data_IF_299194370338
#
_entry.id   IF_299194370338
#
_cell.length_a   1.000
_cell.length_b   1.000
_cell.length_c   1.000
_cell.angle_alpha   90.00
_cell.angle_beta   90.00
_cell.angle_gamma   90.00
#
_symmetry.space_group_name_H-M   'P 1'
#
loop_
_entity.id
_entity.type
_entity.pdbx_description
1 polymer ?
#
# COMPACT_ATOMS: atom_id res chain seq x y z
N UNK A 1 -22.96 75.58 51.01
CA UNK A 1 -22.32 74.48 50.53
C UNK A 1 -22.13 74.17 49.33
N UNK A 2 -21.40 74.48 48.16
CA UNK A 2 -20.49 73.89 47.66
C UNK A 2 -20.90 73.25 45.87
N UNK A 3 -20.59 73.69 44.81
CA UNK A 3 -20.18 73.12 43.50
C UNK A 3 -19.84 72.48 43.72
N UNK A 4 -19.41 71.25 43.04
CA UNK A 4 -18.28 69.90 42.53
C UNK A 4 -19.00 69.32 41.34
N UNK A 5 -18.66 69.75 40.37
CA UNK A 5 -17.70 69.55 39.59
C UNK A 5 -17.63 68.04 38.57
N UNK A 6 -17.74 67.96 37.26
CA UNK A 6 -17.58 67.44 35.91
C UNK A 6 -16.03 66.74 35.95
N UNK A 7 -15.45 65.90 35.85
CA UNK A 7 -14.53 65.38 35.21
C UNK A 7 -14.97 64.20 34.26
N UNK A 8 -14.24 64.66 33.27
CA UNK A 8 -14.24 63.48 31.77
C UNK A 8 -13.33 62.56 32.47
N UNK A 9 -13.28 61.70 31.62
CA UNK A 9 -12.45 60.67 31.75
C UNK A 9 -12.00 59.94 29.94
N UNK A 10 -10.95 60.43 29.79
CA UNK A 10 -10.68 60.28 28.24
C UNK A 10 -9.99 59.01 27.86
N UNK A 11 -10.42 58.89 26.85
CA UNK A 11 -9.68 57.47 25.65
C UNK A 11 -8.42 57.00 26.41
N UNK A 12 -8.58 55.65 26.67
CA UNK A 12 -7.44 54.63 26.30
C UNK A 12 -7.46 53.36 25.34
N UNK A 13 -7.15 53.55 24.43
CA UNK A 13 -6.92 53.16 22.91
C UNK A 13 -5.38 51.32 23.59
N UNK A 14 -6.42 50.32 23.80
CA UNK A 14 -5.74 49.27 24.01
C UNK A 14 -6.01 48.50 23.07
N UNK A 15 -5.91 48.89 21.57
CA UNK A 15 -5.22 48.00 20.54
C UNK A 15 -4.29 47.31 21.24
N UNK A 16 -4.68 45.70 21.51
CA UNK A 16 -4.03 45.45 21.66
C UNK A 16 -3.42 44.53 20.52
N UNK A 17 -2.04 44.97 20.42
CA UNK A 17 -1.09 44.62 19.23
C UNK A 17 -0.42 43.62 20.20
N UNK A 18 -1.13 42.51 19.88
CA UNK A 18 -0.25 41.06 19.86
C UNK A 18 -0.88 40.16 18.32
N UNK A 19 -0.69 41.11 17.42
CA UNK A 19 -0.64 40.41 16.32
C UNK A 19 1.16 39.64 16.13
N UNK A 20 1.24 38.88 15.67
CA UNK A 20 2.57 38.15 15.67
C UNK A 20 3.04 37.07 16.32
N UNK A 21 2.17 36.48 16.32
CA UNK A 21 2.60 35.13 16.83
C UNK A 21 2.09 34.13 15.36
N UNK A 22 2.01 34.58 13.98
CA UNK A 22 1.54 33.70 13.33
C UNK A 22 3.40 33.48 12.46
N UNK A 23 4.32 33.29 13.29
CA UNK A 23 4.99 32.14 13.29
C UNK A 23 4.72 30.80 12.25
N UNK A 24 4.31 31.18 10.92
CA UNK A 24 4.25 29.69 10.06
C UNK A 24 5.03 28.56 10.59
N UNK A 25 5.05 27.72 11.59
CA UNK A 25 5.79 27.02 12.23
C UNK A 25 5.89 25.85 11.17
N UNK A 26 6.91 26.02 10.29
CA UNK A 26 6.75 24.98 9.39
C UNK A 26 7.18 23.47 9.85
N UNK A 27 6.30 22.81 9.67
CA UNK A 27 6.35 21.43 9.79
C UNK A 27 7.70 20.36 10.28
N UNK A 28 8.02 20.70 11.57
CA UNK A 28 9.32 20.08 11.73
C UNK A 28 9.58 18.98 11.32
N UNK A 29 8.74 17.99 11.41
CA UNK A 29 8.36 16.38 11.02
C UNK A 29 8.78 15.86 9.44
N UNK A 30 8.51 17.14 8.70
CA UNK A 30 8.20 16.75 7.23
C UNK A 30 9.18 15.84 6.48
N UNK A 31 10.61 16.32 6.67
CA UNK A 31 11.91 15.64 6.36
C UNK A 31 11.89 14.06 6.34
N UNK A 32 10.88 13.59 7.92
CA UNK A 32 10.57 12.41 8.24
C UNK A 32 9.72 11.98 7.38
N UNK A 33 8.54 12.92 7.24
CA UNK A 33 7.93 12.31 6.53
C UNK A 33 7.80 11.77 5.42
N UNK A 34 8.71 12.61 4.24
CA UNK A 34 8.90 12.59 3.27
C UNK A 34 9.71 11.21 2.81
N UNK A 35 10.73 10.89 3.90
CA UNK A 35 11.49 9.96 3.99
C UNK A 35 10.83 8.69 4.06
N UNK A 36 9.49 8.35 4.77
CA UNK A 36 8.90 7.26 5.15
C UNK A 36 7.74 7.09 3.78
N UNK A 37 7.32 8.56 3.00
CA UNK A 37 6.42 8.21 2.04
C UNK A 37 7.45 7.55 0.85
N UNK A 38 8.81 7.96 0.77
CA UNK A 38 9.72 7.48 0.12
C UNK A 38 9.91 5.67 0.15
N UNK A 39 10.14 5.44 1.12
CA UNK A 39 10.60 4.17 1.46
C UNK A 39 9.53 3.28 1.49
N UNK A 40 7.87 4.18 1.97
CA UNK A 40 6.37 3.40 1.34
C UNK A 40 6.48 2.77 -0.50
N UNK A 41 6.91 3.80 -1.00
CA UNK A 41 7.22 3.32 -2.53
C UNK A 41 7.84 2.73 -2.72
N UNK A 42 9.08 2.43 -2.12
CA UNK A 42 9.97 1.23 -2.23
C UNK A 42 9.07 0.12 -1.99
N UNK A 43 8.47 0.03 -0.32
CA UNK A 43 8.06 -1.46 0.10
C UNK A 43 6.78 -1.64 -0.82
N UNK A 44 5.87 -0.88 -1.08
CA UNK A 44 5.15 -0.81 -2.46
C UNK A 44 5.28 -1.78 -3.62
N UNK A 45 6.25 -1.62 -3.80
CA UNK A 45 7.72 -1.63 -5.21
C UNK A 45 7.26 -3.45 -5.24
N UNK A 46 7.82 -3.64 -4.01
CA UNK A 46 8.48 -5.27 -3.44
C UNK A 46 7.51 -6.01 -3.05
N UNK A 47 6.30 -5.63 -2.39
CA UNK A 47 4.93 -5.93 -2.11
C UNK A 47 4.07 -6.45 -3.52
N UNK A 48 3.87 -5.48 -4.60
CA UNK A 48 3.36 -5.71 -5.76
C UNK A 48 4.22 -6.84 -6.13
N UNK A 49 5.17 -6.65 -6.55
CA UNK A 49 5.90 -7.87 -7.90
C UNK A 49 5.79 -9.59 -6.70
N UNK A 50 5.76 -9.45 -5.40
CA UNK A 50 5.69 -10.47 -4.72
C UNK A 50 3.99 -11.05 -5.21
N UNK A 51 2.92 -10.30 -5.15
CA UNK A 51 1.52 -10.62 -5.14
C UNK A 51 0.93 -10.51 -6.66
N UNK A 52 1.93 -10.14 -7.22
CA UNK A 52 2.01 -10.55 -9.22
C UNK A 52 2.53 -11.76 -9.50
N UNK A 53 3.60 -12.48 -8.55
CA UNK A 53 4.39 -13.97 -8.73
C UNK A 53 2.63 -15.00 -7.84
N UNK A 54 1.94 -14.10 -6.76
CA UNK A 54 0.80 -15.43 -6.45
C UNK A 54 -0.13 -15.42 -7.41
N UNK A 55 -0.69 -14.00 -8.05
CA UNK A 55 -1.47 -13.81 -8.99
C UNK A 55 -1.19 -15.09 -10.26
N UNK A 56 0.42 -15.15 -10.57
CA UNK A 56 0.40 -15.79 -11.44
C UNK A 56 0.29 -17.64 -11.08
N UNK A 57 1.08 -17.98 -10.12
CA UNK A 57 0.48 -18.96 -9.69
C UNK A 57 -0.96 -19.27 -9.46
N UNK A 58 -1.34 -18.67 -9.07
CA UNK A 58 -2.93 -19.28 -8.36
C UNK A 58 -3.38 -19.42 -9.92
N UNK A 59 -3.49 -18.48 -10.97
CA UNK A 59 -4.03 -19.06 -12.12
C UNK A 59 -3.21 -20.61 -13.08
N UNK A 60 -1.92 -20.71 -12.78
CA UNK A 60 -1.56 -21.56 -13.62
C UNK A 60 -2.48 -22.77 -12.39
N UNK A 61 -2.63 -22.91 -11.50
CA UNK A 61 -3.07 -23.96 -10.63
C UNK A 61 -4.32 -24.12 -11.11
N UNK A 62 -4.82 -22.75 -11.04
CA UNK A 62 -6.41 -23.23 -11.43
C UNK A 62 -6.46 -23.46 -13.02
N UNK A 63 -5.58 -23.06 -14.03
CA UNK A 63 -5.64 -23.30 -15.47
C UNK A 63 -5.64 -25.10 -15.35
N UNK A 64 -4.75 -25.38 -14.36
CA UNK A 64 -4.20 -27.04 -13.92
C UNK A 64 -5.11 -28.00 -13.59
N UNK A 65 -6.70 -27.27 -12.97
CA UNK A 65 -7.87 -28.14 -12.55
C UNK A 65 -8.78 -27.57 -13.29
N UNK A 66 -9.28 -26.66 -13.67
CA UNK A 66 -10.67 -26.31 -13.90
C UNK A 66 -11.12 -27.20 -15.32
N UNK A 67 -10.16 -27.57 -16.30
CA UNK A 67 -10.20 -28.49 -17.31
C UNK A 67 -10.37 -30.08 -17.02
N UNK A 68 -10.45 -30.58 -16.14
CA UNK A 68 -10.42 -31.75 -14.91
C UNK A 68 -12.03 -32.00 -14.20
N UNK A 69 -12.57 -30.71 -14.22
CA UNK A 69 -13.81 -30.56 -13.72
C UNK A 69 -13.57 -30.55 -12.17
N UNK A 70 -12.63 -30.15 -11.41
CA UNK A 70 -11.61 -30.63 -10.04
C UNK A 70 -12.33 -29.08 -9.16
N UNK A 71 -13.55 -28.65 -9.41
CA UNK A 71 -13.52 -27.37 -8.92
C UNK A 71 -14.04 -27.07 -7.14
N UNK A 72 -13.79 -27.98 -6.63
CA UNK A 72 -13.75 -27.98 -5.03
C UNK A 72 -12.29 -27.66 -4.46
N UNK A 73 -10.74 -28.11 -5.62
CA UNK A 73 -9.33 -27.83 -5.19
C UNK A 73 -9.42 -26.29 -6.11
N UNK A 74 -9.75 -26.00 -7.57
CA UNK A 74 -9.93 -24.90 -8.09
C UNK A 74 -10.45 -23.32 -6.84
N UNK A 75 -11.74 -23.63 -6.41
CA UNK A 75 -11.77 -22.63 -5.59
C UNK A 75 -11.42 -22.00 -4.54
N UNK A 76 -10.78 -22.26 -3.57
CA UNK A 76 -9.71 -21.93 -2.98
C UNK A 76 -8.59 -20.75 -3.75
N UNK A 77 -8.26 -21.67 -4.72
CA UNK A 77 -6.97 -20.52 -5.63
C UNK A 77 -7.75 -19.68 -6.25
N UNK A 78 -8.88 -19.42 -6.92
CA UNK A 78 -9.97 -18.72 -6.91
C UNK A 78 -9.81 -17.53 -6.56
N UNK A 79 -10.60 -18.05 -5.34
CA UNK A 79 -10.47 -16.92 -4.10
C UNK A 79 -9.40 -16.15 -3.55
N UNK A 80 -8.09 -16.97 -3.70
CA UNK A 80 -6.73 -16.22 -3.47
C UNK A 80 -6.63 -14.82 -4.87
N UNK A 81 -6.74 -15.91 -5.77
CA UNK A 81 -6.36 -15.28 -7.30
C UNK A 81 -7.56 -13.18 -6.92
N UNK A 82 -8.49 -13.28 -6.61
CA UNK A 82 -9.07 -12.43 -6.65
C UNK A 82 -8.71 -11.95 -5.71
N UNK A 83 -8.18 -12.03 -4.39
CA UNK A 83 -7.71 -11.37 -3.80
C UNK A 83 -6.47 -10.76 -3.55
N UNK A 84 -5.78 -11.13 -4.40
CA UNK A 84 -4.47 -11.01 -4.51
C UNK A 84 -4.63 -9.62 -5.38
N UNK A 85 -5.21 -10.15 -6.78
CA UNK A 85 -5.70 -8.88 -8.10
C UNK A 85 -6.63 -7.50 -7.13
N UNK A 86 -7.37 -7.96 -6.45
CA UNK A 86 -7.58 -6.38 -5.40
C UNK A 86 -6.81 -6.35 -4.84
N UNK A 87 -5.42 -6.61 -4.06
CA UNK A 87 -4.35 -5.95 -3.56
C UNK A 87 -3.44 -5.48 -4.48
N UNK A 88 -3.41 -6.12 -5.51
CA UNK A 88 -2.87 -4.76 -6.83
C UNK A 88 -3.02 -4.10 -7.09
N UNK A 89 -4.47 -3.65 -7.16
CA UNK A 89 -5.17 -2.53 -7.10
C UNK A 89 -5.22 -1.34 -5.97
N UNK A 90 -5.11 -2.25 -4.72
CA UNK A 90 -4.73 -1.56 -3.42
C UNK A 90 -3.16 -0.50 -3.36
N UNK A 91 -2.67 -1.52 -4.15
CA UNK A 91 -1.07 -0.86 -4.12
C UNK A 91 -0.66 0.50 -4.87
N UNK A 92 -1.47 0.05 -6.12
CA UNK A 92 -1.45 1.13 -6.85
C UNK A 92 -2.21 2.70 -6.73
N UNK A 93 -3.10 2.31 -6.02
CA UNK A 93 -3.81 3.67 -5.12
C UNK A 93 -2.83 4.38 -3.84
N UNK A 94 -2.02 3.72 -3.46
CA UNK A 94 -1.21 3.58 -2.46
C UNK A 94 0.20 4.33 -2.72
N UNK A 95 0.09 3.77 -3.99
CA UNK A 95 1.46 4.40 -5.09
C UNK A 95 1.57 5.72 -5.55
N UNK A 96 0.00 5.89 -5.96
CA UNK A 96 -0.92 7.21 -6.80
C UNK A 96 -0.62 8.46 -5.29
N UNK A 97 -1.22 8.07 -4.48
CA UNK A 97 -1.20 9.08 -3.46
C UNK A 97 -0.29 9.31 -2.64
N UNK A 98 0.68 8.47 -3.13
CA UNK A 98 2.71 8.87 -2.30
C UNK A 98 2.94 9.77 -3.43
N UNK A 99 2.57 9.44 -4.67
CA UNK A 99 3.51 10.27 -5.56
C UNK A 99 3.21 11.79 -5.83
N UNK A 100 1.64 12.17 -5.30
CA UNK A 100 0.40 13.05 -5.28
C UNK A 100 1.06 14.03 -4.36
N UNK A 101 0.88 13.16 -3.19
CA UNK A 101 2.29 14.19 -2.22
C UNK A 101 3.57 14.29 -2.06
N UNK A 102 4.04 13.87 -2.72
CA UNK A 102 4.95 14.24 -2.84
C UNK A 102 5.51 15.53 -4.01
N UNK A 103 4.04 15.34 -5.05
CA UNK A 103 4.54 16.34 -6.18
C UNK A 103 4.21 17.79 -5.03
N UNK A 104 2.79 17.52 -4.80
CA UNK A 104 2.40 18.47 -3.88
C UNK A 104 2.74 19.03 -2.59
N UNK A 105 4.25 18.66 -2.05
CA UNK A 105 4.76 18.79 -0.86
C UNK A 105 5.16 20.26 -0.46
N UNK A 106 5.06 20.89 -0.73
CA UNK A 106 5.81 22.35 -1.13
C UNK A 106 4.41 23.16 0.19
N UNK A 107 3.31 23.07 -0.30
CA UNK A 107 1.83 23.10 0.74
C UNK A 107 2.20 22.71 1.62
N UNK A 108 2.08 21.64 1.53
CA UNK A 108 1.92 20.49 3.03
C UNK A 108 2.63 21.06 4.11
N UNK A 109 3.95 21.77 3.95
CA UNK A 109 5.36 21.86 4.85
C UNK A 109 4.71 23.88 5.52
N UNK A 110 4.02 24.38 4.77
CA UNK A 110 3.87 25.53 5.36
C UNK A 110 2.18 26.14 5.69
N UNK A 111 1.15 25.14 5.40
CA UNK A 111 -0.25 24.93 5.88
C UNK A 111 -0.52 24.28 6.64
N UNK A 112 -0.66 24.75 7.79
CA UNK A 112 -1.18 23.76 9.17
C UNK A 112 -2.81 23.24 8.95
N UNK A 113 -3.58 23.58 8.30
CA UNK A 113 -5.13 23.72 7.76
C UNK A 113 -5.11 22.55 6.46
N UNK A 114 -5.78 21.39 6.99
CA UNK A 114 -5.91 20.59 6.01
C UNK A 114 -6.73 21.04 5.06
N UNK A 115 -7.75 22.01 5.29
CA UNK A 115 -8.93 22.56 4.04
C UNK A 115 -8.24 23.52 3.62
N UNK A 116 -7.19 24.09 3.70
CA UNK A 116 -6.33 24.86 2.58
C UNK A 116 -4.96 24.24 1.75
N UNK A 117 -5.63 22.67 1.89
CA UNK A 117 -4.30 22.12 1.03
C UNK A 117 -4.95 22.19 -0.26
N UNK A 118 -4.31 21.75 -1.60
CA UNK A 118 -4.58 21.45 -2.67
C UNK A 118 -5.69 20.10 -2.74
N UNK A 119 -6.82 19.89 -3.53
CA UNK A 119 -7.81 18.61 -2.92
C UNK A 119 -6.92 17.17 -3.09
N UNK A 120 -5.99 17.50 -4.70
CA UNK A 120 -5.16 16.44 -4.53
C UNK A 120 -4.75 15.61 -3.75
N UNK A 121 -4.22 17.14 -2.76
CA UNK A 121 -3.06 16.36 -1.64
C UNK A 121 -3.90 16.03 -0.44
N UNK A 122 -5.08 16.57 -0.51
CA UNK A 122 -5.89 15.88 0.60
C UNK A 122 -6.46 14.95 0.39
N UNK A 123 -7.13 14.36 -0.67
CA UNK A 123 -7.38 13.02 -1.15
C UNK A 123 -6.24 12.17 -0.82
N UNK A 124 -5.28 12.35 -1.15
CA UNK A 124 -3.80 11.66 -1.33
C UNK A 124 -3.65 10.99 0.61
N UNK A 125 -3.53 12.36 1.20
CA UNK A 125 -3.52 12.39 2.26
C UNK A 125 -4.48 10.96 3.22
N UNK A 126 -6.11 11.39 2.88
CA UNK A 126 -7.28 10.76 3.30
C UNK A 126 -7.02 9.38 3.08
N UNK A 127 -6.43 9.45 1.53
CA UNK A 127 -6.42 7.49 1.26
C UNK A 127 -5.32 6.95 2.26
N UNK A 128 -3.70 7.23 2.35
CA UNK A 128 -2.97 6.67 3.18
C UNK A 128 -3.27 6.40 4.68
N UNK A 129 -4.36 7.37 5.11
CA UNK A 129 -4.55 7.32 6.35
C UNK A 129 -5.58 6.13 6.55
N UNK A 130 -6.51 6.41 5.38
CA UNK A 130 -7.39 5.10 4.94
C UNK A 130 -7.27 3.39 4.96
N UNK A 131 -6.05 3.52 4.13
CA UNK A 131 -5.59 2.25 3.49
C UNK A 131 -4.39 1.71 4.73
N UNK A 132 -3.84 2.79 5.66
CA UNK A 132 -3.23 2.24 6.76
C UNK A 132 -4.20 1.32 7.96
N UNK A 133 -5.25 1.91 8.08
CA UNK A 133 -6.26 0.95 8.94
C UNK A 133 -6.92 -0.12 8.19
N UNK A 134 -6.59 -0.91 7.01
CA UNK A 134 -6.74 -1.92 6.17
C UNK A 134 -5.80 -2.91 5.31
N UNK A 135 -4.64 -2.11 5.55
CA UNK A 135 -3.37 -2.68 4.74
C UNK A 135 -1.98 -3.17 6.19
N UNK A 136 -2.08 -3.95 6.26
CA UNK A 136 -1.18 -4.46 7.44
C UNK A 136 0.16 -4.53 7.34
N UNK A 137 0.81 -4.94 5.66
CA UNK A 137 1.77 -5.42 5.35
C UNK A 137 2.97 -4.32 4.91
N UNK A 138 2.04 -3.01 4.91
CA UNK A 138 3.18 -1.96 4.72
C UNK A 138 3.56 -1.01 6.11
N UNK A 139 4.43 -1.50 6.93
CA UNK A 139 4.47 -0.93 8.20
C UNK A 139 4.73 0.43 7.83
N UNK A 140 5.18 1.35 7.29
CA UNK A 140 5.46 2.53 6.88
C UNK A 140 4.33 3.39 6.71
N UNK A 141 3.06 3.00 6.26
CA UNK A 141 1.67 3.34 6.29
C UNK A 141 1.22 3.92 7.67
N UNK A 142 1.70 2.98 8.72
CA UNK A 142 0.92 3.51 10.09
C UNK A 142 2.51 4.42 10.80
N UNK A 143 3.57 4.96 10.30
CA UNK A 143 4.15 5.71 10.77
C UNK A 143 3.63 6.92 9.97
N UNK A 144 3.29 6.86 8.87
CA UNK A 144 2.86 7.84 7.75
C UNK A 144 1.52 8.99 8.70
N UNK A 145 0.14 7.66 9.06
CA UNK A 145 -0.60 8.30 9.54
C UNK A 145 -0.32 8.64 11.08
N UNK A 146 0.83 8.20 11.55
CA UNK A 146 1.19 8.57 13.01
C UNK A 146 1.45 9.85 12.62
N UNK A 147 2.61 10.09 11.95
CA UNK A 147 2.96 11.64 11.49
C UNK A 147 1.66 12.74 10.62
N UNK A 148 0.69 12.60 10.25
CA UNK A 148 -0.13 12.78 9.97
C UNK A 148 -1.23 13.37 11.21
N UNK A 149 -1.61 12.49 12.10
CA UNK A 149 -2.05 12.78 13.46
C UNK A 149 -1.54 13.65 13.94
N UNK A 150 -0.51 13.91 13.73
CA UNK A 150 0.16 14.87 14.97
C UNK A 150 0.30 16.05 14.27
N UNK A 151 0.04 16.15 13.08
CA UNK A 151 0.00 17.47 12.03
C UNK A 151 -1.23 17.68 12.25
N UNK A 152 -2.39 17.11 11.71
CA UNK A 152 -3.74 17.73 11.36
C UNK A 152 -5.28 17.27 12.28
N UNK A 153 -4.37 16.26 13.69
CA UNK A 153 -5.46 15.81 14.95
C UNK A 153 -6.17 14.59 14.39
N UNK A 154 -6.42 13.47 15.84
CA UNK A 154 -6.99 13.04 15.70
C UNK A 154 -8.62 13.05 14.97
N UNK A 155 -8.92 13.99 15.12
CA UNK A 155 -10.31 14.05 14.50
C UNK A 155 -10.40 13.62 12.68
N UNK A 156 -9.22 14.54 12.14
CA UNK A 156 -8.84 13.86 10.66
C UNK A 156 -9.08 12.72 10.56
N UNK A 157 -7.52 12.30 11.24
CA UNK A 157 -7.73 10.15 11.22
C UNK A 157 -8.87 9.55 11.68
N UNK A 158 -9.99 9.69 12.34
CA UNK A 158 -10.90 9.26 13.24
C UNK A 158 -11.87 9.41 11.52
N UNK A 159 -11.82 10.37 11.17
CA UNK A 159 -13.11 10.94 10.18
C UNK A 159 -12.76 10.17 8.70
N UNK A 160 -11.57 10.05 8.48
CA UNK A 160 -10.82 8.99 6.99
C UNK A 160 -11.20 7.60 7.25
N UNK A 161 -10.65 7.21 8.90
CA UNK A 161 -11.29 5.88 9.19
C UNK A 161 -12.37 5.15 9.29
N UNK A 162 -13.44 5.78 9.77
CA UNK A 162 -14.43 5.50 10.29
C UNK A 162 -15.42 6.07 8.88
N UNK A 163 -14.76 6.10 7.65
CA UNK A 163 -15.68 6.93 6.42
C UNK A 163 -16.61 8.06 7.40
N UNK A 164 -16.62 9.08 8.56
CA UNK A 164 -17.48 9.56 8.71
C UNK A 164 -17.84 10.88 7.23
N UNK A 165 -19.45 11.27 7.66
CA UNK A 165 -19.83 12.43 6.19
C UNK A 165 -18.94 13.61 6.30
N UNK A 166 -18.21 13.97 4.94
CA UNK A 166 -17.80 14.74 4.84
C UNK A 166 -15.87 14.30 5.06
N UNK A 167 -15.58 13.41 5.09
CA UNK A 167 -14.14 12.68 4.88
C UNK A 167 -13.79 12.65 3.49
N UNK A 168 -12.58 13.02 3.18
CA UNK A 168 -11.42 13.03 2.14
C UNK A 168 -11.07 11.80 1.27
N UNK A 169 -11.67 10.79 1.55
CA UNK A 169 -11.37 9.48 1.28
C UNK A 169 -11.66 9.15 0.03
N UNK A 170 -10.76 8.72 -1.08
CA UNK A 170 -11.35 8.52 -2.56
C UNK A 170 -11.91 7.63 -2.56
N UNK A 171 -13.04 7.48 -2.94
CA UNK A 171 -14.57 6.65 -3.12
C UNK A 171 -13.74 5.35 -3.95
N UNK A 172 -12.72 5.39 -4.64
CA UNK A 172 -12.29 3.93 -5.31
C UNK A 172 -11.03 3.36 -4.11
N UNK A 173 -10.28 3.92 -3.51
CA UNK A 173 -10.06 3.12 -2.29
C UNK A 173 -10.50 2.31 -1.65
N UNK A 174 -11.90 2.99 -1.17
CA UNK A 174 -13.06 2.56 -0.51
C UNK A 174 -13.31 1.45 -1.02
N UNK A 175 -14.18 0.99 -2.33
CA UNK A 175 -14.59 0.59 -3.24
C UNK A 175 -13.31 -0.80 -2.89
N UNK A 176 -12.10 -0.77 -3.38
CA UNK A 176 -11.21 -1.63 -3.28
C UNK A 176 -11.15 -2.23 -2.16
N UNK A 177 -11.09 -1.62 -0.94
CA UNK A 177 -10.14 -1.94 0.63
C UNK A 177 -11.91 -2.53 1.13
N UNK A 178 -12.67 -1.77 1.08
CA UNK A 178 -14.24 -2.21 1.95
C UNK A 178 -14.88 -3.75 0.88
N UNK A 179 -14.76 -3.32 -0.83
CA UNK A 179 -15.55 -4.78 -1.22
C UNK A 179 -14.77 -6.18 -0.50
N UNK A 180 -15.92 -7.14 -0.46
CA UNK A 180 -15.52 -8.43 0.24
C UNK A 180 -16.16 -9.01 -0.76
N UNK A 181 -15.66 -10.00 -1.79
CA UNK A 181 -15.72 -10.82 -2.85
C UNK A 181 -16.78 -12.05 -2.37
N UNK A 182 -17.87 -11.80 -2.19
CA UNK A 182 -19.20 -12.79 -1.52
C UNK A 182 -18.79 -14.24 -2.03
N UNK A 183 -18.23 -15.46 -0.94
CA UNK A 183 -18.36 -16.53 -1.31
C UNK A 183 -18.73 -17.09 -2.39
N UNK A 184 -20.08 -16.62 -2.62
CA UNK A 184 -21.21 -17.79 -3.47
C UNK A 184 -20.66 -16.90 -5.03
N UNK A 185 -20.06 -16.53 -4.82
CA UNK A 185 -19.89 -15.52 -6.18
C UNK A 185 -19.37 -15.70 -7.21
N UNK A 186 -18.15 -17.17 -6.62
CA UNK A 186 -17.13 -17.45 -7.87
C UNK A 186 -17.57 -18.88 -7.78
N UNK A 187 -18.81 -18.79 -9.00
CA UNK A 187 -19.34 -20.14 -9.69
C UNK A 187 -18.15 -20.62 -10.82
N UNK A 188 -18.60 -21.98 -11.10
CA UNK A 188 -17.22 -22.59 -12.04
C UNK A 188 -17.19 -22.56 -13.27
N UNK A 189 -18.19 -21.22 -13.65
CA UNK A 189 -18.20 -20.58 -15.04
C UNK A 189 -16.93 -19.78 -15.03
N UNK A 190 -16.94 -19.19 -13.71
CA UNK A 190 -15.97 -17.70 -13.31
C UNK A 190 -14.48 -18.67 -13.58
N UNK A 191 -14.55 -20.06 -12.56
CA UNK A 191 -13.41 -20.21 -12.34
C UNK A 191 -12.75 -21.09 -14.29
N UNK A 192 -14.02 -21.43 -14.93
CA UNK A 192 -13.55 -22.02 -16.06
C UNK A 192 -13.05 -20.91 -17.24
N UNK A 193 -13.19 -19.40 -17.17
CA UNK A 193 -13.03 -18.25 -17.97
C UNK A 193 -11.50 -17.63 -17.42
N UNK A 194 -11.86 -17.89 -16.36
CA UNK A 194 -10.05 -17.70 -15.22
C UNK A 194 -8.78 -18.87 -15.94
N UNK A 195 -9.44 -19.75 -15.97
CA UNK A 195 -8.73 -21.02 -17.17
C UNK A 195 -7.96 -20.66 -18.16
N UNK A 196 -9.32 -20.46 -19.22
CA UNK A 196 -9.17 -20.03 -20.14
C UNK A 196 -8.95 -18.91 -20.67
N UNK A 197 -8.96 -17.81 -19.88
CA UNK A 197 -7.77 -16.77 -20.15
C UNK A 197 -6.16 -16.83 -19.60
N UNK A 198 -5.77 -17.48 -19.10
CA UNK A 198 -4.71 -17.63 -19.17
C UNK A 198 -3.99 -18.80 -19.33
N UNK A 199 -4.41 -19.78 -20.74
CA UNK A 199 -4.28 -20.35 -21.67
C UNK A 199 -4.08 -19.60 -23.20
N UNK A 200 -4.79 -18.78 -23.36
CA UNK A 200 -5.06 -17.40 -24.23
C UNK A 200 -3.83 -16.54 -23.96
N UNK A 201 -3.46 -16.21 -23.07
CA UNK A 201 -2.39 -15.36 -22.86
C UNK A 201 -1.34 -16.32 -22.88
N UNK A 202 -1.02 -17.23 -21.90
CA UNK A 202 0.32 -18.35 -22.56
C UNK A 202 0.45 -18.35 -24.01
N UNK A 203 -0.57 -18.99 -24.97
CA UNK A 203 -0.66 -19.47 -26.29
C UNK A 203 0.26 -17.88 -27.22
N UNK A 204 -0.48 -16.81 -26.78
CA UNK A 204 -0.27 -15.41 -27.28
C UNK A 204 0.89 -15.17 -26.88
N UNK A 205 1.42 -15.36 -26.20
CA UNK A 205 3.25 -15.15 -25.39
C UNK A 205 3.91 -16.33 -25.94
N UNK A 206 3.84 -17.46 -26.71
CA UNK A 206 4.48 -18.60 -27.14
C UNK A 206 4.42 -18.10 -28.98
N UNK A 207 3.56 -17.74 -29.44
CA UNK A 207 3.09 -17.36 -30.27
C UNK A 207 4.20 -15.89 -30.81
N UNK A 208 3.89 -15.15 -29.83
CA UNK A 208 5.05 -14.14 -30.53
C UNK A 208 6.36 -14.08 -30.27
N UNK A 209 6.57 -15.16 -29.29
CA UNK A 209 8.41 -15.91 -29.49
C UNK A 209 8.56 -16.58 -30.70
N UNK A 210 7.08 -17.24 -31.19
CA UNK A 210 7.91 -17.77 -32.62
C UNK A 210 7.67 -17.56 -33.67
N UNK A 211 7.38 -16.15 -33.73
CA UNK A 211 7.22 -15.56 -35.24
C UNK A 211 8.54 -15.23 -35.86
N UNK A 212 9.73 -15.26 -34.74
CA UNK A 212 10.85 -14.51 -35.32
C UNK A 212 11.63 -15.29 -35.41
N UNK A 213 11.51 -16.93 -35.55
CA UNK A 213 12.39 -18.32 -35.72
C UNK A 213 11.60 -18.90 -37.01
N UNK A 214 11.23 -17.75 -38.29
CA UNK A 214 11.10 -18.40 -39.75
C UNK A 214 11.95 -17.97 -40.81
N UNK A 215 13.70 -18.18 -40.46
CA UNK A 215 14.28 -17.93 -41.46
C UNK A 215 15.59 -18.84 -41.24
N UNK A 216 15.58 -20.02 -42.16
CA UNK A 216 16.51 -20.97 -42.09
C UNK A 216 15.90 -22.52 -41.51
N UNK A 217 16.22 -23.42 -42.64
CA UNK A 217 15.69 -25.12 -42.50
C UNK A 217 17.06 -24.97 -41.05
N UNK A 218 17.11 -26.19 -40.71
CA UNK A 218 17.82 -27.47 -41.21
C UNK A 218 17.23 -28.59 -40.15
N UNK A 219 17.24 -29.78 -41.03
CA UNK A 219 16.44 -31.24 -40.21
C UNK A 219 18.06 -31.61 -39.20
N UNK A 220 17.29 -32.56 -38.55
CA UNK A 220 18.37 -33.13 -37.37
C UNK A 220 18.31 -32.50 -35.96
N UNK A 221 18.29 -33.08 -35.16
CA UNK A 221 18.25 -34.01 -33.84
C UNK A 221 17.42 -33.58 -32.54
N UNK A 222 16.59 -35.05 -32.61
CA UNK A 222 16.01 -35.39 -31.62
C UNK A 222 17.55 -35.76 -30.49
N UNK A 223 17.23 -35.45 -29.06
CA UNK A 223 18.21 -36.17 -27.87
C UNK A 223 19.26 -35.58 -27.58
N UNK A 224 18.84 -34.60 -26.94
CA UNK A 224 19.91 -33.96 -25.56
C UNK A 224 19.15 -33.22 -24.70
N UNK A 225 18.26 -33.54 -23.59
CA UNK A 225 17.92 -32.83 -22.43
C UNK A 225 17.56 -33.98 -21.14
N UNK A 226 18.91 -34.74 -20.69
CA UNK A 226 19.21 -34.97 -19.67
C UNK A 226 20.67 -34.87 -19.21
N UNK A 227 20.78 -34.58 -18.16
CA UNK A 227 21.97 -33.75 -17.59
C UNK A 227 22.21 -32.72 -17.44
N UNK A 228 22.34 -31.98 -16.30
CA UNK A 228 22.69 -30.77 -15.67
C UNK A 228 21.90 -30.10 -14.57
N UNK A 229 22.41 -31.07 -13.25
CA UNK A 229 21.98 -31.20 -12.20
C UNK A 229 23.04 -30.47 -11.72
N UNK A 230 23.77 -29.68 -11.21
CA UNK A 230 24.70 -28.77 -10.14
C UNK A 230 25.33 -27.89 -11.37
N UNK A 231 25.18 -26.33 -10.85
CA UNK A 231 26.07 -25.42 -10.01
C UNK A 231 25.19 -24.51 -9.02
N UNK A 232 26.46 -23.84 -7.94
CA UNK A 232 26.07 -23.56 -6.77
C UNK A 232 26.52 -22.19 -6.59
N UNK A 233 25.83 -20.91 -6.33
CA UNK A 233 26.79 -20.15 -5.41
C UNK A 233 27.10 -20.32 -3.77
N UNK A 234 28.63 -20.58 -3.89
CA UNK A 234 28.99 -20.50 -2.51
C UNK A 234 29.02 -18.85 -2.17
N UNK A 235 28.00 -18.71 -0.74
CA UNK A 235 28.88 -17.21 0.10
C UNK A 235 29.08 -17.54 1.48
N UNK A 236 30.51 -17.62 1.31
CA UNK A 236 31.35 -18.44 2.77
C UNK A 236 30.51 -17.98 3.91
N UNK A 237 30.30 -18.46 5.24
CA UNK A 237 30.80 -18.36 6.25
C UNK A 237 31.56 -17.66 7.09
N UNK A 238 31.36 -17.13 8.63
CA UNK A 238 32.20 -16.65 9.35
C UNK A 238 30.84 -17.01 10.98
N UNK A 239 31.84 -17.76 11.18
CA UNK A 239 31.78 -18.65 12.61
C UNK A 239 32.22 -18.21 13.97
N UNK A 240 31.61 -18.40 14.92
CA UNK A 240 31.94 -18.58 16.32
C UNK A 240 30.74 -18.01 17.15
N UNK A 241 30.44 -18.34 18.45
CA UNK A 241 30.94 -20.45 18.67
C UNK A 241 30.09 -20.39 20.01
N UNK A 242 29.97 -21.55 20.37
CA UNK A 242 29.73 -22.01 21.90
C UNK A 242 28.36 -22.56 22.23
N UNK A 243 27.96 -23.21 22.01
CA UNK A 243 27.17 -24.27 22.92
C UNK A 243 27.24 -24.79 24.13
N UNK A 244 27.25 -24.48 25.02
CA UNK A 244 27.21 -25.31 26.54
C UNK A 244 26.05 -25.45 27.17
N UNK A 245 25.27 -26.83 26.69
CA UNK A 245 24.52 -27.48 27.33
C UNK A 245 24.64 -28.33 28.66
N UNK A 246 23.69 -27.67 29.62
CA UNK A 246 23.78 -28.59 31.26
C UNK A 246 22.37 -28.35 31.60
N UNK A 247 21.56 -29.86 31.36
CA UNK A 247 20.87 -29.93 31.96
C UNK A 247 20.40 -29.33 33.57
N UNK A 248 19.69 -28.85 33.87
CA UNK A 248 19.60 -29.37 36.01
C UNK A 248 17.87 -28.60 35.98
N UNK A 249 16.90 -30.15 36.66
CA UNK A 249 16.01 -30.08 36.71
C UNK A 249 15.92 -28.91 38.28
N UNK A 250 14.53 -28.49 38.34
CA UNK A 250 13.85 -28.08 40.10
C UNK A 250 14.22 -26.73 40.08
N UNK A 251 13.13 -25.61 40.25
CA UNK A 251 12.95 -25.45 41.76
C UNK A 251 11.47 -24.14 41.86
N UNK A 252 10.58 -24.35 42.53
CA UNK A 252 9.20 -24.10 43.16
C UNK A 252 9.17 -22.41 42.71
N UNK A 253 7.93 -22.21 42.58
CA UNK A 253 7.46 -21.09 43.04
C UNK A 253 6.83 -19.81 41.94
#
# INVERSE_FOLDING_TARGET
MMFAKKTEQKFGCYCNVFAVWSRSSRWQKASKCKLHIQNLLCSVKVQRTRTECMVRQSRSDIAQLAPYGRFREALPKAKQFYEDERRLLAYDQVKYFCTSILQSFSPLLNQNDVHLLPDETKEAMAGLIFAASRIGELKELQIIRSLFVQRFGQKFDKDCVDLRPGNLVSSEIVKILDTTLPQDAITPEIIMAISQKYQTDFITFVGSASLNNLGNADSDTLARREKATKENPKCLHTDRGESQERDRSKFMR
#
